data_IF_925125094877
#
_entry.id   IF_925125094877
#
_cell.length_a   1.000
_cell.length_b   1.000
_cell.length_c   1.000
_cell.angle_alpha   90.00
_cell.angle_beta   90.00
_cell.angle_gamma   90.00
#
_symmetry.space_group_name_H-M   'P 1'
#
loop_
_entity.id
_entity.type
_entity.pdbx_description
1 polymer ?
#
# COMPACT_ATOMS: atom_id res chain seq x y z
N UNK A 1 3.64 19.51 12.01
CA UNK A 1 2.72 19.92 11.30
C UNK A 1 2.81 19.58 9.46
N UNK A 2 4.07 19.70 9.14
CA UNK A 2 4.35 19.42 7.67
C UNK A 2 5.28 17.87 7.43
N UNK A 3 5.49 17.10 8.65
CA UNK A 3 5.95 15.72 8.33
C UNK A 3 4.74 14.57 8.12
N UNK A 4 3.87 14.90 8.93
CA UNK A 4 2.58 14.06 8.52
C UNK A 4 1.68 14.25 7.42
N UNK A 5 1.55 15.22 6.54
CA UNK A 5 1.23 15.29 5.44
C UNK A 5 2.33 14.58 3.87
N UNK A 6 3.68 14.81 4.18
CA UNK A 6 4.83 14.10 3.84
C UNK A 6 4.54 12.08 3.35
N UNK A 7 4.38 11.78 4.87
CA UNK A 7 4.18 10.84 5.57
C UNK A 7 2.64 10.10 4.63
N UNK A 8 1.64 10.74 4.62
CA UNK A 8 0.53 10.65 4.01
C UNK A 8 0.47 10.09 2.69
N UNK A 9 1.79 11.13 1.84
CA UNK A 9 2.22 11.35 0.39
C UNK A 9 2.79 10.04 0.42
N UNK A 10 3.46 9.51 1.16
CA UNK A 10 4.79 8.92 0.58
C UNK A 10 3.45 6.75 1.18
N UNK A 11 2.59 6.93 2.42
CA UNK A 11 1.97 5.92 2.31
C UNK A 11 0.81 5.60 1.49
N UNK A 12 0.30 6.31 0.53
CA UNK A 12 -0.65 6.44 -0.82
C UNK A 12 0.20 6.11 -1.78
N UNK A 13 1.28 6.27 -2.34
CA UNK A 13 2.01 5.81 -2.71
C UNK A 13 2.60 4.37 -2.84
N UNK A 14 2.75 4.05 -1.52
CA UNK A 14 3.00 2.80 -1.01
C UNK A 14 1.75 1.69 -1.50
N UNK A 15 0.86 1.96 -1.05
CA UNK A 15 -0.38 1.22 -1.42
C UNK A 15 -1.08 1.46 -2.54
N UNK A 16 -0.60 1.73 -3.49
CA UNK A 16 -0.93 2.12 -5.00
C UNK A 16 -0.37 1.56 -5.91
N UNK A 17 1.36 1.66 -5.12
CA UNK A 17 2.37 0.43 -5.83
C UNK A 17 2.06 -1.31 -5.25
N UNK A 18 1.94 -1.44 -4.22
CA UNK A 18 1.71 -2.73 -3.82
C UNK A 18 0.33 -3.52 -4.34
N UNK A 19 -0.88 -2.54 -4.93
CA UNK A 19 -2.11 -2.65 -4.58
C UNK A 19 -1.52 -3.51 -6.55
N UNK A 20 -1.11 -2.26 -7.31
CA UNK A 20 -0.61 -2.74 -8.56
C UNK A 20 0.23 -4.04 -8.93
N UNK A 21 1.32 -4.38 -7.78
CA UNK A 21 1.96 -5.44 -7.62
C UNK A 21 0.99 -6.38 -7.37
N UNK A 22 0.36 -6.64 -6.65
CA UNK A 22 -0.33 -8.02 -6.13
C UNK A 22 -1.26 -8.25 -7.66
N UNK A 23 -2.01 -7.22 -8.10
CA UNK A 23 -2.99 -7.38 -9.08
C UNK A 23 -2.34 -8.08 -10.17
N UNK A 24 -1.14 -8.34 -10.02
CA UNK A 24 -0.05 -7.96 -11.93
C UNK A 24 0.66 -9.84 -11.13
N UNK A 25 0.99 -9.92 -9.77
CA UNK A 25 1.51 -11.17 -9.16
C UNK A 25 0.87 -12.29 -8.35
N UNK A 26 -0.61 -12.10 -8.26
CA UNK A 26 -1.01 -12.78 -7.73
C UNK A 26 -2.91 -12.89 -8.22
N UNK A 27 -3.07 -11.71 -8.60
CA UNK A 27 -4.40 -11.30 -9.26
C UNK A 27 -5.86 -10.77 -8.61
N UNK A 28 -4.87 -10.64 -7.32
CA UNK A 28 -6.01 -10.31 -6.03
C UNK A 28 -4.69 -9.09 -5.47
N UNK A 29 -6.12 -8.25 -4.98
CA UNK A 29 -5.40 -7.42 -3.57
C UNK A 29 -5.00 -8.16 -2.23
N UNK A 30 -3.85 -8.45 -1.92
CA UNK A 30 -3.74 -9.28 -0.30
C UNK A 30 -2.89 -8.71 0.44
N UNK A 31 -2.25 -7.48 0.02
CA UNK A 31 -1.01 -6.59 0.58
C UNK A 31 -1.40 -5.90 2.21
N UNK A 32 -3.08 -5.83 1.88
CA UNK A 32 -4.03 -5.35 2.92
C UNK A 32 -4.04 -6.30 4.34
N UNK A 33 -4.45 -7.65 3.77
CA UNK A 33 -4.31 -9.16 4.52
C UNK A 33 -2.90 -8.69 5.14
N UNK A 34 -1.80 -9.31 4.53
CA UNK A 34 -0.41 -8.90 5.10
C UNK A 34 -0.20 -8.13 6.22
N UNK A 35 -0.36 -6.86 5.78
CA UNK A 35 -0.28 -5.68 6.42
C UNK A 35 -0.93 -5.75 7.86
N UNK A 36 -2.12 -6.13 8.40
CA UNK A 36 -2.90 -6.53 9.16
C UNK A 36 -2.68 -8.08 9.89
N UNK A 37 -1.66 -9.17 9.49
CA UNK A 37 -1.42 -9.75 9.62
C UNK A 37 -2.54 -10.81 9.94
N UNK A 38 -3.60 -10.41 8.87
CA UNK A 38 -4.70 -11.69 8.77
C UNK A 38 -4.43 -13.00 7.39
#
# INVERSE_FOLDING_TARGET
MLIGIKLLKLAVICALFFTIFDLIAHGEVTWVARLLGM
#
